data_IF_150147248056
#
_entry.id   IF_150147248056
#
_cell.length_a   1.000
_cell.length_b   1.000
_cell.length_c   1.000
_cell.angle_alpha   90.00
_cell.angle_beta   90.00
_cell.angle_gamma   90.00
#
_symmetry.space_group_name_H-M   'P 1'
#
loop_
_entity.id
_entity.type
_entity.pdbx_description
1 polymer ?
#
# COMPACT_ATOMS: atom_id res chain seq x y z
N UNK A 1 14.08 0.07 -3.56
CA UNK A 1 12.87 0.55 -2.78
C UNK A 1 11.67 0.78 -4.14
N UNK A 2 12.18 2.33 -4.39
CA UNK A 2 10.94 2.49 -5.50
C UNK A 2 10.62 1.19 -6.62
N UNK A 3 11.55 0.77 -7.69
CA UNK A 3 11.58 -0.08 -8.37
C UNK A 3 11.34 -1.42 -8.32
N UNK A 4 11.48 -1.94 -6.60
CA UNK A 4 10.98 -2.79 -5.56
C UNK A 4 9.19 -2.52 -5.79
N UNK A 5 8.65 -1.40 -5.32
CA UNK A 5 7.03 -0.94 -5.35
C UNK A 5 6.64 -0.91 -6.33
N UNK A 6 6.97 -0.53 -7.78
CA UNK A 6 6.83 -1.11 -9.02
C UNK A 6 6.58 -2.71 -9.28
N UNK A 7 7.59 -3.40 -8.71
CA UNK A 7 7.01 -4.60 -9.46
C UNK A 7 6.31 -5.45 -8.31
N UNK A 8 6.14 -4.66 -7.49
CA UNK A 8 4.86 -5.49 -6.34
C UNK A 8 3.73 -4.54 -7.00
N UNK A 9 4.01 -3.97 -7.63
CA UNK A 9 2.49 -3.06 -8.02
C UNK A 9 2.09 -3.87 -9.04
N UNK A 10 2.99 -4.57 -10.13
CA UNK A 10 3.06 -5.35 -11.18
C UNK A 10 2.32 -6.59 -10.89
N UNK A 11 3.02 -7.51 -9.65
CA UNK A 11 2.13 -8.55 -8.74
C UNK A 11 0.61 -8.35 -8.32
N UNK A 12 0.66 -7.22 -7.82
CA UNK A 12 -0.65 -6.93 -7.38
C UNK A 12 -2.04 -6.88 -8.56
N UNK A 13 -0.99 -6.44 -9.61
CA UNK A 13 -2.03 -5.93 -10.84
C UNK A 13 -2.96 -7.05 -12.10
N UNK A 14 -1.40 -8.13 -12.00
CA UNK A 14 -1.50 -9.64 -12.56
C UNK A 14 -2.09 -10.67 -11.90
N UNK A 15 -2.10 -10.12 -10.51
CA UNK A 15 -2.94 -11.30 -9.52
C UNK A 15 -4.24 -10.85 -8.56
N UNK A 16 -4.13 -9.72 -8.84
CA UNK A 16 -5.68 -9.34 -8.07
C UNK A 16 -6.87 -9.85 -7.90
N UNK A 17 -7.20 -10.87 -8.76
CA UNK A 17 -8.12 -11.78 -8.66
C UNK A 17 -8.12 -13.00 -7.89
N UNK A 18 -6.61 -13.29 -7.54
CA UNK A 18 -6.17 -14.27 -6.52
C UNK A 18 -5.34 -14.42 -5.68
N UNK A 19 -5.77 -12.84 -5.26
CA UNK A 19 -5.18 -12.37 -3.84
C UNK A 19 -6.39 -12.06 -3.18
N UNK A 20 -6.29 -12.95 -2.03
CA UNK A 20 -7.02 -12.94 -1.04
C UNK A 20 -7.60 -11.69 0.32
N UNK A 21 -7.50 -10.21 -0.37
CA UNK A 21 -7.74 -9.66 0.81
C UNK A 21 -8.81 -8.88 0.01
N UNK A 22 -9.44 -7.76 0.94
CA UNK A 22 -10.74 -7.18 0.85
C UNK A 22 -11.02 -6.24 -0.91
N UNK A 23 -11.88 -6.35 -1.21
CA UNK A 23 -11.88 -5.68 -2.50
C UNK A 23 -10.75 -5.30 -3.49
N UNK A 24 -10.03 -6.52 -2.92
CA UNK A 24 -8.35 -6.32 -3.98
C UNK A 24 -8.74 -6.90 -5.39
N UNK A 25 -9.70 -7.61 -6.07
CA UNK A 25 -9.80 -7.77 -7.13
C UNK A 25 -10.19 -6.30 -8.37
N UNK A 26 -10.42 -5.43 -7.19
CA UNK A 26 -10.86 -4.05 -7.59
C UNK A 26 -9.20 -3.31 -8.14
N UNK A 27 -8.05 -3.95 -7.89
CA UNK A 27 -7.04 -3.20 -7.57
C UNK A 27 -6.53 -2.59 -9.23
N UNK A 28 -6.05 -1.34 -8.77
CA UNK A 28 -6.02 -0.07 -7.83
C UNK A 28 -7.34 0.18 -7.16
N UNK A 29 -8.60 0.41 -7.21
CA UNK A 29 -9.30 0.70 -6.78
C UNK A 29 -9.83 0.05 -5.49
N UNK A 30 -10.36 1.18 -4.53
CA UNK A 30 -10.87 0.19 -2.97
C UNK A 30 -10.29 -0.57 -2.51
N UNK A 31 -8.61 -0.51 -3.06
CA UNK A 31 -7.45 -1.78 -2.19
C UNK A 31 -6.67 -0.75 -1.33
N UNK A 32 -6.60 0.65 -1.61
CA UNK A 32 -5.50 1.47 -0.91
C UNK A 32 -5.13 0.79 0.58
N UNK A 33 -5.76 0.89 1.28
CA UNK A 33 -5.73 0.54 2.81
C UNK A 33 -4.55 -0.73 2.77
N UNK A 34 -5.44 -2.46 1.55
CA UNK A 34 -4.87 -3.56 1.89
C UNK A 34 -3.46 -3.58 1.29
N UNK A 35 -3.83 -2.94 0.16
CA UNK A 35 -2.36 -2.53 -0.73
C UNK A 35 -1.29 -2.10 0.12
N UNK A 36 -1.23 -0.73 0.86
CA UNK A 36 -0.94 0.30 1.31
C UNK A 36 -0.26 -0.74 3.02
N UNK A 37 -0.78 -1.68 3.32
CA UNK A 37 -0.02 -2.37 5.04
C UNK A 37 0.84 -3.38 3.76
N UNK A 38 0.25 -4.04 2.85
CA UNK A 38 1.12 -5.33 2.53
C UNK A 38 2.36 -4.70 1.52
N UNK A 39 2.16 -3.42 1.20
CA UNK A 39 3.25 -3.21 0.34
C UNK A 39 4.25 -2.58 1.25
N UNK A 40 4.13 -1.97 2.57
CA UNK A 40 5.03 -1.53 3.81
C UNK A 40 5.18 -2.25 4.14
N UNK A 41 4.79 -3.90 4.54
CA UNK A 41 5.36 -4.45 5.05
C UNK A 41 5.97 -5.61 4.20
N UNK A 42 6.40 -5.75 2.78
CA UNK A 42 7.34 -5.99 1.65
C UNK A 42 8.37 -5.24 1.86
N UNK A 43 8.29 -3.69 2.09
CA UNK A 43 9.40 -2.87 1.55
C UNK A 43 10.34 -3.01 3.42
N UNK A 44 9.48 -3.19 3.91
CA UNK A 44 10.55 -3.42 5.18
C UNK A 44 11.06 -4.60 5.55
N UNK A 45 10.50 -5.56 5.41
CA UNK A 45 11.49 -7.12 4.90
C UNK A 45 12.40 -6.80 3.96
N UNK A 46 12.69 -6.17 3.09
CA UNK A 46 13.46 -5.64 2.06
C UNK A 46 14.76 -5.06 2.60
N UNK A 47 13.97 -4.04 3.00
CA UNK A 47 14.65 -2.84 3.30
C UNK A 47 14.70 -2.58 4.88
N UNK A 48 15.59 -3.57 5.49
CA UNK A 48 15.21 -3.38 6.69
C UNK A 48 15.94 -2.39 7.69
N UNK A 49 17.21 -1.30 7.13
CA UNK A 49 17.58 -0.31 7.36
C UNK A 49 16.76 1.25 7.44
N UNK A 50 15.61 0.62 6.77
CA UNK A 50 14.28 1.78 6.95
C UNK A 50 12.86 1.79 7.52
N UNK A 51 12.61 2.81 7.81
CA UNK A 51 11.46 2.92 8.60
C UNK A 51 10.48 3.49 7.49
N UNK A 52 9.19 2.70 7.36
CA UNK A 52 8.07 2.57 6.08
C UNK A 52 7.04 3.18 7.64
N UNK A 53 5.96 4.22 7.01
CA UNK A 53 4.57 4.12 7.47
C UNK A 53 3.80 4.23 6.54
N UNK A 54 2.93 3.62 7.02
CA UNK A 54 1.32 3.44 6.33
C UNK A 54 0.77 4.84 7.08
N UNK A 55 0.28 5.68 6.09
CA UNK A 55 -0.33 7.01 6.48
C UNK A 55 -1.80 6.62 5.82
N UNK A 56 -2.88 7.30 6.54
CA UNK A 56 -4.09 7.04 6.58
C UNK A 56 -4.71 8.78 6.41
N UNK A 57 -4.71 8.76 5.13
CA UNK A 57 -5.62 10.29 4.97
C UNK A 57 -6.96 10.18 4.60
N UNK A 58 -7.20 11.38 5.11
CA UNK A 58 -8.79 11.37 5.63
C UNK A 58 -9.74 12.92 5.13
N UNK A 59 -10.66 12.41 4.28
CA UNK A 59 -11.54 13.51 4.57
C UNK A 59 -12.96 13.80 4.79
N UNK A 60 -12.80 14.11 5.66
CA UNK A 60 -13.96 14.67 6.76
C UNK A 60 -15.68 15.22 6.17
N UNK A 61 -15.39 15.74 4.86
CA UNK A 61 -16.47 16.22 4.35
C UNK A 61 -17.40 14.99 3.71
N UNK A 62 -16.95 14.43 3.32
CA UNK A 62 -17.48 13.00 2.72
C UNK A 62 -17.43 11.26 2.70
N UNK A 63 -16.94 11.70 4.16
CA UNK A 63 -16.28 10.27 4.62
C UNK A 63 -15.38 9.36 3.73
N UNK A 64 -14.30 9.58 2.86
CA UNK A 64 -13.66 9.34 2.23
C UNK A 64 -12.17 9.11 2.93
N UNK A 65 -11.68 8.03 2.98
CA UNK A 65 -10.60 7.04 3.25
C UNK A 65 -9.31 6.66 1.89
N UNK A 66 -8.04 7.21 2.08
CA UNK A 66 -7.28 7.16 1.30
C UNK A 66 -5.78 6.81 2.53
N UNK A 67 -5.27 5.45 1.96
CA UNK A 67 -3.62 5.00 2.50
C UNK A 67 -2.50 5.35 1.52
N UNK A 68 -1.59 5.56 1.92
CA UNK A 68 -0.34 5.26 0.89
C UNK A 68 1.03 4.63 2.04
N UNK A 69 2.03 4.88 1.66
CA UNK A 69 3.47 4.29 2.84
C UNK A 69 4.80 5.58 2.07
N UNK A 70 5.01 5.97 3.57
CA UNK A 70 5.96 6.85 3.36
C UNK A 70 7.26 6.09 3.96
N UNK A 71 8.08 6.76 3.56
CA UNK A 71 9.91 6.85 4.29
C UNK A 71 10.72 7.83 3.92
N UNK A 72 11.27 8.12 4.60
CA UNK A 72 12.48 9.04 4.90
C UNK A 72 12.20 10.57 4.29
N UNK A 73 10.48 10.93 4.58
CA UNK A 73 9.88 11.86 4.47
C UNK A 73 9.42 11.54 2.93
N UNK A 74 9.52 10.79 1.68
CA UNK A 74 9.03 10.59 0.55
C UNK A 74 7.84 9.52 0.56
N UNK A 75 6.91 9.85 -0.72
CA UNK A 75 5.55 9.16 -0.49
C UNK A 75 5.73 7.82 -1.49
N UNK A 76 5.13 7.09 -1.08
CA UNK A 76 5.21 5.86 -2.15
C UNK A 76 3.53 5.34 -2.10
N UNK A 77 2.53 5.74 -3.32
CA UNK A 77 1.19 5.38 -3.68
C UNK A 77 0.97 4.67 -4.48
N UNK A 78 0.91 3.73 -4.55
CA UNK A 78 0.71 2.39 -6.13
C UNK A 78 -0.94 2.24 -6.11
N UNK A 79 -1.52 2.82 -5.30
CA UNK A 79 -2.73 3.00 -5.84
C UNK A 79 -3.63 4.42 -6.01
N UNK A 80 -2.41 5.86 -6.75
CA UNK A 80 -3.02 6.65 -6.52
C UNK A 80 -4.04 7.25 -7.84
N UNK A 81 -3.36 6.84 -8.63
CA UNK A 81 -4.16 6.33 -10.35
C UNK A 81 -5.43 5.82 -10.36
N UNK A 82 -6.09 5.17 -8.67
CA UNK A 82 -7.02 5.27 -8.73
C UNK A 82 -7.87 6.76 -9.24
N UNK A 83 -7.51 7.60 -8.68
CA UNK A 83 -8.33 9.07 -8.84
C UNK A 83 -7.94 9.31 -10.20
N UNK A 84 -9.81 10.09 -10.85
CA UNK A 84 -9.36 10.55 -11.55
C UNK A 84 -8.27 11.73 -11.84
N UNK A 85 -7.63 12.81 -11.26
CA UNK A 85 -6.63 13.49 -11.26
C UNK A 85 -5.11 13.18 -11.10
N UNK A 86 -4.86 11.60 -10.78
CA UNK A 86 -4.19 11.33 -10.74
C UNK A 86 -3.19 10.36 -12.55
N UNK A 87 -2.63 9.95 -12.70
CA UNK A 87 -2.46 9.29 -13.70
C UNK A 87 -1.17 8.06 -14.03
N UNK A 88 -0.78 8.42 -12.93
CA UNK A 88 0.35 7.24 -12.34
C UNK A 88 0.56 7.29 -11.01
N UNK A 89 0.37 6.16 -10.78
CA UNK A 89 0.98 5.65 -9.19
C UNK A 89 2.10 6.37 -8.68
N UNK A 90 2.59 6.51 -8.18
CA UNK A 90 3.62 7.84 -7.11
C UNK A 90 4.58 6.90 -6.53
N UNK A 91 6.02 7.17 -6.67
CA UNK A 91 7.03 6.48 -6.11
C UNK A 91 8.50 7.69 -5.84
N UNK A 92 7.86 8.22 -4.74
CA UNK A 92 9.56 8.75 -4.31
C UNK A 92 9.34 10.12 -4.19
N UNK A 93 7.35 10.69 -4.36
CA UNK A 93 7.28 12.67 -4.19
C UNK A 93 7.53 13.10 -2.89
N UNK A 94 7.90 14.35 -2.60
CA UNK A 94 8.55 15.44 -1.85
C UNK A 94 6.99 15.12 -0.92
N UNK A 95 5.75 15.24 -1.83
CA UNK A 95 4.21 15.70 -1.11
C UNK A 95 3.56 14.84 -1.83
N UNK A 96 2.48 14.69 -1.32
CA UNK A 96 1.32 13.56 -1.93
C UNK A 96 0.13 14.81 -2.47
N UNK A 97 0.03 14.25 -4.40
CA UNK A 97 -0.66 15.17 -4.88
C UNK A 97 -2.11 14.98 -4.12
N UNK A 98 -1.94 14.42 -3.67
CA UNK A 98 -4.14 14.37 -3.01
C UNK A 98 -3.96 14.76 -2.07
N UNK A 99 -2.70 15.62 -1.36
CA UNK A 99 -2.54 16.09 0.25
C UNK A 99 -3.90 16.92 0.54
N UNK A 100 -4.41 18.04 -0.43
CA UNK A 100 -5.42 18.96 -0.84
C UNK A 100 -6.85 18.33 -0.14
N UNK A 101 -6.83 16.92 -1.10
CA UNK A 101 -8.12 16.43 -0.82
C UNK A 101 -8.22 15.39 0.86
N UNK A 102 -6.90 14.89 1.12
CA UNK A 102 -7.09 13.30 1.55
C UNK A 102 -5.84 14.07 2.48
N UNK A 103 -6.34 14.92 3.99
CA UNK A 103 -5.25 15.13 4.95
C UNK A 103 -4.71 14.12 5.95
N UNK A 104 -3.58 13.78 6.04
CA UNK A 104 -2.82 12.94 6.77
C UNK A 104 -3.75 13.17 8.32
N UNK A 105 -4.23 12.10 8.39
CA UNK A 105 -5.27 12.07 9.78
C UNK A 105 -4.15 11.17 10.68
N UNK A 106 -3.32 9.99 10.58
CA UNK A 106 -2.68 8.92 11.38
C UNK A 106 -1.44 8.51 10.04
N UNK A 107 0.00 8.27 10.87
CA UNK A 107 1.17 7.99 10.00
C UNK A 107 1.08 6.41 11.68
N UNK A 108 1.23 4.82 11.12
CA UNK A 108 1.45 3.64 12.08
C UNK A 108 3.11 2.85 11.18
N UNK A 109 3.93 3.28 12.38
CA UNK A 109 5.08 2.47 11.78
C UNK A 109 4.28 0.41 11.15
N UNK A 110 5.24 0.04 10.46
CA UNK A 110 4.21 -1.10 9.28
C UNK A 110 4.11 -1.94 10.29
N UNK A 111 4.90 -2.47 11.38
CA UNK A 111 5.15 -3.73 11.91
C UNK A 111 3.68 -3.67 13.24
N UNK A 112 3.40 -2.08 13.46
CA UNK A 112 2.34 -2.42 14.53
C UNK A 112 0.94 -2.03 13.13
N UNK A 113 1.38 -1.65 12.04
CA UNK A 113 0.02 -0.93 11.17
C UNK A 113 -0.35 -2.71 10.62
N UNK A 114 0.38 -3.90 10.20
CA UNK A 114 0.03 -5.04 10.27
C UNK A 114 -0.77 -5.31 11.35
N UNK A 115 -0.28 -5.54 12.78
CA UNK A 115 -1.00 -5.67 13.52
C UNK A 115 -2.37 -5.50 13.57
N UNK A 116 -2.54 -4.03 13.40
CA UNK A 116 -3.75 -3.42 13.55
C UNK A 116 -4.89 -3.47 12.70
N UNK A 117 -4.12 -4.00 11.09
CA UNK A 117 -5.20 -4.26 9.86
C UNK A 117 -5.93 -5.41 9.89
N UNK A 118 -7.64 -4.37 10.59
CA UNK A 118 -8.13 -5.60 11.21
C UNK A 118 -9.19 -6.13 10.16
N UNK A 119 -9.19 -5.64 8.86
CA UNK A 119 -10.50 -5.95 7.53
C UNK A 119 -9.79 -7.52 7.07
N UNK A 120 -8.55 -7.88 7.95
CA UNK A 120 -8.13 -9.33 7.32
C UNK A 120 -7.26 -9.94 8.92
N UNK A 121 -8.09 -11.48 9.34
CA UNK A 121 -7.75 -11.85 9.97
C UNK A 121 -5.99 -12.71 10.33
N UNK A 122 -5.01 -12.82 10.97
CA UNK A 122 -3.76 -13.22 11.35
C UNK A 122 -3.50 -14.38 10.17
N UNK A 123 -3.87 -15.16 10.36
CA UNK A 123 -3.63 -16.77 9.67
C UNK A 123 -3.80 -16.30 8.03
N UNK A 124 -5.25 -15.50 7.34
CA UNK A 124 -5.25 -15.10 6.09
C UNK A 124 -4.16 -14.13 5.41
N UNK A 125 -3.75 -12.78 6.78
CA UNK A 125 -2.23 -12.34 6.71
C UNK A 125 -1.51 -12.88 5.77
N UNK A 126 -0.95 -13.85 6.35
CA UNK A 126 0.48 -14.90 6.53
C UNK A 126 0.33 -15.72 5.41
N UNK A 127 -0.90 -16.13 5.28
CA UNK A 127 -1.33 -16.68 3.82
C UNK A 127 -1.65 -15.93 2.36
N UNK A 128 -1.43 -14.94 2.44
CA UNK A 128 -1.97 -13.70 1.56
C UNK A 128 -0.11 -13.22 1.51
N UNK A 129 0.71 -13.04 2.40
CA UNK A 129 2.09 -13.19 2.14
C UNK A 129 3.03 -13.82 1.62
N UNK A 130 2.73 -14.74 2.13
CA UNK A 130 3.26 -16.62 1.76
C UNK A 130 3.35 -16.25 -0.07
N UNK A 131 1.89 -16.11 -0.56
CA UNK A 131 1.25 -16.19 -2.15
C UNK A 131 2.05 -14.69 -2.54
N UNK A 132 2.18 -13.52 -2.26
CA UNK A 132 2.96 -12.48 -2.96
C UNK A 132 4.14 -12.89 -2.83
N UNK A 133 4.81 -13.04 -1.39
CA UNK A 133 6.27 -13.15 -1.46
C UNK A 133 6.65 -13.93 -2.55
N UNK A 134 6.40 -15.09 -3.14
CA UNK A 134 6.58 -16.48 -3.93
C UNK A 134 6.26 -15.76 -5.30
N UNK A 135 5.32 -14.89 -5.45
CA UNK A 135 5.24 -14.17 -7.00
C UNK A 135 6.29 -13.18 -7.03
N UNK A 136 6.92 -12.25 -6.22
CA UNK A 136 7.85 -11.76 -6.23
C UNK A 136 9.05 -12.80 -6.40
N UNK A 137 9.45 -13.68 -5.74
CA UNK A 137 10.74 -14.41 -6.02
C UNK A 137 10.49 -14.98 -7.28
N UNK A 138 9.70 -15.38 -7.92
CA UNK A 138 9.50 -15.33 -9.38
C UNK A 138 10.44 -14.37 -10.43
N UNK A 139 10.38 -12.97 -10.12
CA UNK A 139 10.85 -11.94 -11.07
C UNK A 139 11.92 -11.62 -10.96
N UNK A 140 12.69 -12.55 -9.47
CA UNK A 140 13.98 -11.77 -8.79
C UNK A 140 15.07 -12.59 -9.43
#
# INVERSE_FOLDING_TARGET
MYEFSKMVREVFLENKENIDLPFFYSFPKNSCESASYFLAALLAQKFPDKEFLVVHGYKHSSDEHHYWVEVDGRVIDITADQFNKVREPIYGADTHPLEGKFVPDSKIETILGIKRFELVELERKKAVWGHISALIAQRT
#
